data_IF_899728013090
#
_entry.id   IF_899728013090
#
_cell.length_a   1.000
_cell.length_b   1.000
_cell.length_c   1.000
_cell.angle_alpha   90.00
_cell.angle_beta   90.00
_cell.angle_gamma   90.00
#
_symmetry.space_group_name_H-M   'P 1'
#
loop_
_entity.id
_entity.type
_entity.pdbx_description
1 polymer ?
#
# COMPACT_ATOMS: atom_id res chain seq x y z
N UNK A 1 10.66 -29.46 1.93
CA UNK A 1 11.50 -28.65 2.60
C UNK A 1 12.61 -28.00 1.80
N UNK A 2 12.81 -27.77 0.33
CA UNK A 2 13.52 -26.78 -0.44
C UNK A 2 13.40 -25.46 -0.64
N UNK A 3 12.00 -25.12 -0.38
CA UNK A 3 11.75 -22.99 -0.12
C UNK A 3 12.22 -22.85 1.38
N UNK A 4 12.08 -23.12 2.32
CA UNK A 4 12.41 -22.97 3.71
C UNK A 4 14.07 -22.82 3.94
N UNK A 5 14.68 -23.94 3.04
CA UNK A 5 16.51 -23.89 2.83
C UNK A 5 16.42 -22.44 1.91
N UNK A 6 15.61 -22.65 0.92
CA UNK A 6 16.21 -21.24 -0.01
C UNK A 6 16.29 -20.02 0.60
N UNK A 7 14.90 -19.89 1.54
CA UNK A 7 14.36 -18.81 2.20
C UNK A 7 15.43 -18.14 3.16
N UNK A 8 16.02 -19.26 3.79
CA UNK A 8 17.06 -19.38 4.97
C UNK A 8 18.39 -18.65 4.25
N UNK A 9 19.00 -19.06 3.12
CA UNK A 9 20.05 -19.21 2.39
C UNK A 9 19.70 -17.60 2.57
N UNK A 10 18.72 -16.95 1.69
CA UNK A 10 18.63 -15.94 1.23
C UNK A 10 18.34 -14.49 2.38
N UNK A 11 18.18 -15.38 3.16
CA UNK A 11 18.20 -14.05 4.54
C UNK A 11 19.92 -14.42 4.95
N UNK A 12 20.50 -15.09 5.01
CA UNK A 12 22.00 -15.17 4.73
C UNK A 12 22.58 -14.49 4.43
N UNK A 13 22.61 -14.67 2.93
CA UNK A 13 22.81 -13.36 1.64
C UNK A 13 22.54 -11.99 2.28
N UNK A 14 20.84 -11.66 3.04
CA UNK A 14 21.24 -10.06 2.85
C UNK A 14 21.70 -9.86 4.36
N UNK A 15 21.59 -10.26 5.38
CA UNK A 15 22.56 -10.11 6.30
C UNK A 15 23.75 -9.80 6.07
N UNK A 16 24.33 -10.64 5.12
CA UNK A 16 25.92 -10.30 4.55
C UNK A 16 25.88 -9.17 4.01
N UNK A 17 24.44 -8.57 3.81
CA UNK A 17 25.02 -7.58 2.30
C UNK A 17 24.88 -5.99 3.28
N UNK A 18 26.20 -5.21 3.08
CA UNK A 18 25.97 -4.20 4.05
C UNK A 18 25.24 -3.09 3.49
N UNK A 19 25.21 -3.17 2.19
CA UNK A 19 24.23 -2.20 0.85
C UNK A 19 22.68 -2.32 1.84
N UNK A 20 22.08 -3.62 2.00
CA UNK A 20 21.07 -4.07 2.58
C UNK A 20 20.60 -3.77 4.43
N UNK A 21 22.15 -3.80 5.04
CA UNK A 21 21.97 -4.05 6.62
C UNK A 21 22.10 -2.62 7.18
N UNK A 22 23.18 -2.04 6.55
CA UNK A 22 23.69 -0.48 7.11
C UNK A 22 22.51 0.33 7.46
N UNK A 23 21.37 0.84 6.62
CA UNK A 23 20.50 1.53 6.49
C UNK A 23 19.53 0.99 8.26
N UNK A 24 19.12 0.07 8.17
CA UNK A 24 18.28 -0.51 9.49
C UNK A 24 19.45 -0.30 10.91
N UNK A 25 20.54 -0.80 10.24
CA UNK A 25 21.56 -0.71 11.84
C UNK A 25 21.90 0.92 11.92
N UNK A 26 22.43 1.98 11.24
CA UNK A 26 22.55 3.33 11.59
C UNK A 26 20.97 3.68 12.60
N UNK A 27 19.68 3.42 11.88
CA UNK A 27 18.74 3.66 12.93
C UNK A 27 18.59 3.24 13.92
N UNK A 28 19.10 2.22 13.89
CA UNK A 28 18.87 1.03 15.45
C UNK A 28 20.15 1.61 16.70
N UNK A 29 21.74 2.09 16.08
CA UNK A 29 22.56 2.41 16.69
C UNK A 29 21.85 4.23 17.37
N UNK A 30 21.46 4.63 16.79
CA UNK A 30 20.85 6.35 16.57
C UNK A 30 19.41 6.00 17.82
N UNK A 31 18.64 5.25 16.97
CA UNK A 31 17.49 5.34 18.17
C UNK A 31 17.92 4.91 19.42
N UNK A 32 18.95 3.88 19.49
CA UNK A 32 19.41 3.87 21.15
C UNK A 32 20.14 4.63 22.14
N UNK A 33 21.06 5.24 21.43
CA UNK A 33 21.57 6.89 21.18
C UNK A 33 20.96 7.77 22.26
N UNK A 34 19.53 8.10 21.61
CA UNK A 34 18.69 8.67 22.22
C UNK A 34 17.26 7.99 23.33
N UNK A 35 18.22 6.89 23.68
CA UNK A 35 17.28 6.10 24.76
C UNK A 35 15.86 4.69 24.28
N UNK A 36 16.00 4.97 23.03
CA UNK A 36 14.93 4.26 22.47
C UNK A 36 15.39 3.07 22.01
N UNK A 37 15.08 1.98 22.94
CA UNK A 37 15.05 0.77 22.94
C UNK A 37 14.06 -0.30 22.28
N UNK A 38 14.15 -0.51 20.68
CA UNK A 38 13.02 -0.83 20.13
C UNK A 38 13.18 -2.08 19.20
N UNK A 39 14.21 -3.54 20.00
CA UNK A 39 14.11 -4.10 19.78
C UNK A 39 14.57 -5.14 20.18
N UNK A 40 14.61 -6.04 20.67
CA UNK A 40 14.69 -7.03 22.17
C UNK A 40 16.51 -6.89 22.59
N UNK A 41 16.77 -6.76 23.63
CA UNK A 41 17.99 -6.78 24.52
C UNK A 41 19.49 -7.83 23.60
N UNK A 42 18.65 -8.96 23.80
CA UNK A 42 19.87 -9.78 22.36
C UNK A 42 20.15 -9.16 21.55
N UNK A 43 19.23 -8.40 20.79
CA UNK A 43 19.43 -7.96 19.21
C UNK A 43 20.42 -6.76 19.31
N UNK A 44 20.13 -5.98 20.61
CA UNK A 44 21.11 -4.83 20.91
C UNK A 44 22.40 -5.39 21.16
N UNK A 45 22.97 -6.27 21.57
CA UNK A 45 24.06 -6.71 22.52
C UNK A 45 25.32 -7.25 21.22
N UNK A 46 24.55 -8.00 20.46
CA UNK A 46 24.72 -8.22 18.84
C UNK A 46 25.08 -7.22 18.22
N UNK A 47 24.41 -5.59 18.03
CA UNK A 47 24.99 -4.84 17.24
C UNK A 47 26.12 -4.09 18.24
N UNK A 48 25.99 -4.21 18.98
CA UNK A 48 27.43 -3.26 20.03
C UNK A 48 28.99 -4.56 19.65
N UNK A 49 28.66 -5.65 19.58
CA UNK A 49 29.65 -6.22 19.45
C UNK A 49 30.25 -6.15 18.17
N UNK A 50 30.16 -5.19 17.15
CA UNK A 50 30.93 -4.85 16.04
C UNK A 50 31.18 -6.52 15.06
N UNK A 51 30.83 -7.46 15.23
CA UNK A 51 31.51 -8.54 14.70
C UNK A 51 29.94 -9.14 14.30
N UNK A 52 29.46 -9.13 12.94
CA UNK A 52 28.32 -9.52 12.30
C UNK A 52 27.07 -9.88 13.40
N UNK A 53 25.71 -9.94 12.62
CA UNK A 53 24.29 -10.37 13.02
C UNK A 53 24.53 -11.81 13.24
N UNK A 54 24.47 -12.48 13.99
CA UNK A 54 24.76 -14.12 14.21
C UNK A 54 23.29 -14.78 14.35
N UNK A 55 22.51 -14.30 15.30
CA UNK A 55 21.78 -15.32 15.77
C UNK A 55 20.51 -14.93 16.34
N UNK A 56 20.51 -13.82 17.34
CA UNK A 56 18.88 -12.77 17.60
C UNK A 56 18.56 -12.24 16.65
N UNK A 57 19.80 -11.67 16.01
CA UNK A 57 18.87 -10.45 14.89
C UNK A 57 17.94 -11.29 13.80
N UNK A 58 19.08 -12.68 13.17
CA UNK A 58 18.53 -13.42 12.30
C UNK A 58 17.28 -14.25 13.00
N UNK A 59 17.07 -14.58 14.03
CA UNK A 59 15.59 -15.36 14.85
C UNK A 59 14.77 -13.98 14.62
N UNK A 60 14.52 -13.03 15.17
CA UNK A 60 13.89 -11.73 14.91
C UNK A 60 13.80 -11.62 13.48
N UNK A 61 14.83 -11.51 12.51
CA UNK A 61 14.02 -11.06 10.66
C UNK A 61 13.38 -12.23 10.24
N UNK A 62 13.70 -13.73 10.68
CA UNK A 62 13.13 -14.80 10.49
C UNK A 62 11.64 -14.75 10.99
N UNK A 63 11.51 -14.33 12.26
CA UNK A 63 9.99 -14.11 12.62
C UNK A 63 9.65 -13.28 12.29
N UNK A 64 9.80 -12.06 12.13
CA UNK A 64 8.84 -10.94 11.37
C UNK A 64 8.79 -11.52 9.53
N UNK A 65 9.59 -12.00 9.17
CA UNK A 65 9.09 -12.49 7.75
C UNK A 65 8.93 -13.70 7.56
N UNK A 66 8.53 -14.61 8.54
CA UNK A 66 7.74 -15.56 8.40
C UNK A 66 6.79 -16.48 7.38
N UNK A 67 5.89 -15.20 7.67
CA UNK A 67 4.49 -15.14 6.40
C UNK A 67 5.14 -14.94 5.29
N UNK A 68 6.05 -14.36 5.10
CA UNK A 68 6.42 -13.58 3.98
C UNK A 68 7.73 -14.27 3.27
N UNK A 69 7.53 -13.94 1.21
CA UNK A 69 8.05 -14.87 0.59
C UNK A 69 9.01 -13.47 -0.15
N UNK A 70 10.29 -13.32 0.29
CA UNK A 70 11.44 -12.50 -0.16
C UNK A 70 12.08 -13.16 -1.66
N UNK A 71 11.09 -12.69 -2.79
CA UNK A 71 11.56 -12.44 -4.36
C UNK A 71 12.68 -11.67 -4.85
N UNK A 72 13.25 -12.05 -5.96
CA UNK A 72 14.00 -11.08 -6.59
C UNK A 72 13.41 -10.40 -7.86
N UNK A 73 13.37 -8.92 -8.22
CA UNK A 73 13.11 -8.12 -9.36
C UNK A 73 14.29 -6.77 -9.39
N UNK A 74 14.69 -6.96 -10.61
CA UNK A 74 15.22 -6.28 -11.46
C UNK A 74 16.61 -5.69 -10.38
N UNK A 75 17.14 -6.80 -10.20
CA UNK A 75 18.65 -6.88 -9.11
C UNK A 75 18.14 -6.59 -7.90
N UNK A 76 16.86 -6.42 -7.07
CA UNK A 76 16.78 -5.75 -5.66
C UNK A 76 16.19 -7.48 -4.75
N UNK A 77 15.24 -6.91 -4.11
CA UNK A 77 14.69 -7.85 -3.30
C UNK A 77 13.86 -7.03 -2.56
N UNK A 78 12.29 -8.33 -2.77
CA UNK A 78 10.70 -7.41 -2.77
C UNK A 78 10.62 -8.34 -1.64
N UNK A 79 9.87 -8.18 -0.49
CA UNK A 79 9.23 -8.85 0.43
C UNK A 79 7.65 -8.31 -0.38
N UNK A 80 7.58 -7.57 0.06
CA UNK A 80 6.03 -7.61 -1.20
C UNK A 80 5.53 -5.93 -1.14
N UNK A 81 4.99 -5.74 -1.60
CA UNK A 81 4.63 -4.18 -2.38
C UNK A 81 4.02 -3.45 -1.07
N UNK A 82 4.04 -3.43 -0.23
CA UNK A 82 4.02 -2.15 1.22
C UNK A 82 5.10 -1.91 1.52
N UNK A 83 6.57 -2.58 1.17
CA UNK A 83 7.64 -2.28 1.07
C UNK A 83 7.88 -1.47 0.13
N UNK A 84 8.92 -0.82 -0.03
CA UNK A 84 10.14 -0.59 -1.39
C UNK A 84 11.02 -1.40 -0.99
N UNK A 85 11.54 -1.76 -2.61
CA UNK A 85 12.39 -2.72 -2.86
C UNK A 85 13.74 -2.72 -2.59
N UNK A 86 14.65 -3.48 -2.48
CA UNK A 86 16.29 -3.31 -1.43
C UNK A 86 17.35 -3.71 -1.85
N UNK A 87 18.34 -2.99 -2.20
CA UNK A 87 18.77 -1.76 -1.85
C UNK A 87 18.17 -0.91 -2.73
N UNK A 88 18.07 0.32 -2.38
CA UNK A 88 17.48 1.44 -3.21
C UNK A 88 17.61 2.84 -2.08
N UNK A 89 17.22 4.00 -2.59
CA UNK A 89 17.01 5.32 -1.89
C UNK A 89 15.24 5.01 -1.24
N UNK A 90 14.46 4.51 -1.98
CA UNK A 90 13.54 4.66 -1.25
C UNK A 90 13.35 3.58 0.12
N UNK A 91 14.32 2.40 -0.03
CA UNK A 91 14.35 1.67 1.15
C UNK A 91 15.00 2.52 2.38
N UNK A 92 16.66 3.10 1.98
CA UNK A 92 16.90 3.76 2.96
C UNK A 92 16.42 5.08 3.87
N UNK A 93 15.39 5.69 2.89
CA UNK A 93 14.34 6.33 3.53
C UNK A 93 13.56 6.13 4.14
N UNK A 94 12.83 5.10 4.08
CA UNK A 94 11.69 4.37 4.97
C UNK A 94 12.63 4.19 6.14
N UNK A 95 13.58 3.77 6.29
CA UNK A 95 14.29 3.37 7.78
C UNK A 95 15.05 5.10 8.25
N UNK A 96 15.60 6.03 7.38
CA UNK A 96 15.72 6.94 7.89
C UNK A 96 14.88 7.83 8.19
N UNK A 97 13.52 7.89 8.00
CA UNK A 97 12.27 8.16 8.30
C UNK A 97 11.82 7.73 9.63
N UNK A 98 12.24 6.49 10.15
CA UNK A 98 11.62 5.78 11.35
C UNK A 98 12.97 6.92 13.16
N UNK A 99 13.94 7.41 12.41
CA UNK A 99 14.56 8.07 13.38
C UNK A 99 14.09 9.64 13.25
N UNK A 100 13.34 10.25 12.62
CA UNK A 100 13.15 11.44 12.40
C UNK A 100 11.80 11.52 13.71
N UNK A 101 11.06 10.76 14.58
CA UNK A 101 10.33 10.09 15.26
C UNK A 101 8.91 10.05 13.88
N UNK A 102 8.08 9.76 14.28
CA UNK A 102 6.83 9.36 13.45
C UNK A 102 6.21 10.55 12.57
N UNK A 103 6.30 11.58 12.98
CA UNK A 103 5.99 13.08 12.74
C UNK A 103 5.94 13.68 11.35
N UNK A 104 7.45 13.50 10.88
CA UNK A 104 7.65 13.91 9.67
C UNK A 104 7.03 13.27 8.20
N UNK A 105 7.25 12.40 7.82
CA UNK A 105 7.24 11.53 7.05
C UNK A 105 6.26 10.51 6.65
N UNK A 106 5.52 10.22 5.52
CA UNK A 106 5.00 9.32 4.79
C UNK A 106 5.42 8.02 4.65
N UNK A 107 4.91 6.74 4.94
CA UNK A 107 5.92 5.53 4.59
C UNK A 107 5.74 5.18 3.08
N UNK A 108 3.80 5.32 2.72
CA UNK A 108 3.38 5.67 1.26
C UNK A 108 2.11 7.17 1.25
N UNK A 109 2.48 7.32 0.00
CA UNK A 109 1.53 8.28 -0.56
C UNK A 109 0.78 7.91 -1.74
N UNK A 110 -0.52 8.07 -1.93
CA UNK A 110 -1.17 8.06 -3.15
C UNK A 110 -2.04 9.67 -3.77
N UNK A 111 -1.86 8.89 -5.61
CA UNK A 111 -2.57 10.55 -5.20
C UNK A 111 -3.89 9.89 -6.41
N UNK A 112 -4.91 10.39 -6.82
CA UNK A 112 -5.84 10.40 -7.50
C UNK A 112 -5.03 11.17 -9.03
N UNK A 113 -5.11 10.88 -9.97
CA UNK A 113 -4.23 11.60 -11.03
C UNK A 113 -5.35 12.65 -11.79
N UNK A 114 -6.56 11.94 -11.76
CA UNK A 114 -7.41 12.18 -12.20
C UNK A 114 -8.71 11.82 -11.69
N UNK A 115 -9.77 12.52 -12.12
CA UNK A 115 -11.63 11.66 -12.03
C UNK A 115 -12.00 10.56 -12.42
N UNK A 116 -11.26 11.18 -14.07
CA UNK A 116 -11.89 10.47 -15.48
C UNK A 116 -11.48 8.93 -15.18
N UNK A 117 -12.87 8.37 -15.49
CA UNK A 117 -12.35 6.57 -15.98
C UNK A 117 -13.84 5.79 -16.78
N UNK A 118 -12.99 4.99 -17.23
CA UNK A 118 -13.99 4.35 -18.54
C UNK A 118 -14.55 3.81 -17.86
N UNK A 119 -14.75 3.28 -16.79
CA UNK A 119 -15.50 1.82 -15.50
C UNK A 119 -16.11 2.55 -15.02
N UNK A 120 -17.26 2.06 -14.77
CA UNK A 120 -18.30 1.97 -13.45
C UNK A 120 -18.56 0.70 -12.10
N UNK A 121 -17.67 0.49 -12.03
CA UNK A 121 -16.90 -0.70 -11.07
C UNK A 121 -17.66 -0.35 -10.00
N UNK A 122 -18.43 -1.75 -8.70
CA UNK A 122 -19.73 -1.97 -8.67
C UNK A 122 -18.67 -1.58 -7.12
N UNK A 123 -17.47 -1.23 -6.60
CA UNK A 123 -17.27 -1.24 -5.21
C UNK A 123 -16.10 0.22 -5.21
N UNK A 124 -16.53 1.21 -6.30
CA UNK A 124 -15.72 2.13 -6.42
C UNK A 124 -15.28 3.08 -5.44
N UNK A 125 -14.33 3.06 -4.33
CA UNK A 125 -14.21 4.31 -3.24
C UNK A 125 -14.49 5.44 -3.84
N UNK A 126 -13.42 5.97 -4.81
CA UNK A 126 -13.67 7.60 -5.46
C UNK A 126 -15.26 7.85 -5.99
N UNK A 127 -16.16 7.14 -5.49
CA UNK A 127 -17.54 7.57 -5.78
C UNK A 127 -17.87 9.00 -5.15
N UNK A 128 -18.14 10.24 -5.98
CA UNK A 128 -18.22 11.22 -5.35
C UNK A 128 -17.42 12.79 -5.16
N UNK A 129 -16.11 12.35 -5.38
CA UNK A 129 -15.25 12.81 -5.98
C UNK A 129 -14.89 13.91 -7.23
N UNK A 130 -16.28 14.79 -7.42
CA UNK A 130 -16.62 15.59 -8.56
C UNK A 130 -15.80 16.52 -8.95
N UNK A 131 -15.05 17.11 -8.33
CA UNK A 131 -14.27 18.18 -8.41
C UNK A 131 -13.25 17.87 -9.64
N UNK A 132 -12.84 19.58 -10.26
CA UNK A 132 -12.26 19.28 -11.35
C UNK A 132 -10.24 19.19 -10.65
N UNK A 133 -9.92 17.94 -12.00
CA UNK A 133 -8.56 17.74 -11.59
C UNK A 133 -7.60 18.94 -11.81
N UNK A 134 -6.69 18.84 -10.44
CA UNK A 134 -5.67 19.71 -10.58
C UNK A 134 -5.10 19.77 -11.87
N UNK A 135 -4.50 20.76 -12.53
CA UNK A 135 -3.46 20.90 -13.70
C UNK A 135 -2.53 20.50 -13.03
N UNK A 136 -1.55 19.83 -14.27
CA UNK A 136 -0.69 18.91 -14.09
C UNK A 136 0.47 19.57 -13.54
N UNK A 137 1.23 20.86 -13.83
CA UNK A 137 1.69 21.86 -12.96
C UNK A 137 1.81 21.65 -11.57
N UNK A 138 0.75 21.27 -10.99
CA UNK A 138 0.61 21.50 -9.76
C UNK A 138 0.77 20.11 -9.08
N UNK A 139 0.10 19.11 -9.90
CA UNK A 139 0.51 17.58 -10.13
C UNK A 139 2.05 17.12 -9.27
N UNK A 140 2.78 17.94 -10.28
CA UNK A 140 4.14 17.89 -10.52
C UNK A 140 4.95 18.38 -9.28
N UNK A 141 4.53 19.83 -8.87
CA UNK A 141 4.94 20.11 -7.56
C UNK A 141 4.02 19.63 -6.74
N UNK A 142 3.26 19.26 -6.09
CA UNK A 142 2.46 18.10 -5.49
C UNK A 142 3.87 16.60 -4.94
N UNK A 143 3.86 16.14 -6.13
CA UNK A 143 4.91 15.25 -6.90
C UNK A 143 6.35 15.64 -5.96
N UNK A 144 6.71 16.43 -6.02
CA UNK A 144 7.99 17.30 -5.61
C UNK A 144 7.92 17.18 -4.19
N UNK A 145 6.51 17.92 -3.61
CA UNK A 145 6.19 17.88 -1.90
C UNK A 145 6.48 16.91 -1.26
N UNK A 146 5.73 15.74 -1.82
CA UNK A 146 5.75 14.30 -1.43
C UNK A 146 7.24 13.70 -1.06
N UNK A 147 8.24 14.31 -2.33
CA UNK A 147 9.45 13.35 -2.33
C UNK A 147 9.91 14.64 -1.02
N UNK A 148 9.87 15.53 -0.62
CA UNK A 148 10.46 16.65 0.11
C UNK A 148 9.90 15.97 1.45
N UNK A 149 8.78 15.20 1.74
CA UNK A 149 7.85 15.53 2.75
C UNK A 149 8.47 14.03 3.21
N UNK A 150 9.86 13.12 2.19
CA UNK A 150 10.08 11.80 2.75
C UNK A 150 9.55 10.70 2.12
N UNK A 151 8.37 10.74 1.03
CA UNK A 151 7.37 9.77 0.86
C UNK A 151 8.56 8.78 0.53
N UNK A 152 8.23 7.54 0.99
CA UNK A 152 9.41 6.21 0.61
C UNK A 152 8.72 5.47 -0.75
N UNK A 153 7.19 5.64 -0.54
CA UNK A 153 6.50 4.68 -1.60
C UNK A 153 5.71 6.06 -2.24
N UNK A 154 5.48 6.36 -4.00
CA UNK A 154 4.47 6.49 -4.20
C UNK A 154 3.59 5.92 -5.25
N UNK A 155 2.37 6.13 -5.04
CA UNK A 155 1.34 5.33 -5.92
C UNK A 155 0.50 6.43 -6.82
N UNK A 156 0.07 5.88 -7.97
CA UNK A 156 -0.63 7.12 -8.92
C UNK A 156 -1.77 5.83 -9.21
N UNK A 157 -2.83 6.50 -8.90
CA UNK A 157 -4.02 6.20 -9.01
C UNK A 157 -5.01 7.03 -9.31
N UNK A 158 -6.68 7.04 -9.06
CA UNK A 158 -7.44 7.98 -9.44
C UNK A 158 -7.92 7.94 -10.74
N UNK A 159 -9.55 7.82 -10.76
CA UNK A 159 -10.47 7.48 -12.14
C UNK A 159 -9.47 6.17 -12.60
N UNK A 160 -8.96 6.49 -13.79
CA UNK A 160 -7.90 5.65 -14.20
C UNK A 160 -6.62 6.61 -14.52
N UNK A 161 -5.63 6.43 -14.03
CA UNK A 161 -4.84 6.79 -14.18
C UNK A 161 -4.01 7.01 -15.75
N UNK A 162 -4.03 6.04 -16.30
CA UNK A 162 -3.56 5.70 -18.24
C UNK A 162 -5.00 6.74 -18.92
N UNK A 163 -5.70 7.28 -18.00
CA UNK A 163 -6.57 8.51 -19.16
C UNK A 163 -5.46 9.84 -18.68
N UNK A 164 -4.55 9.96 -18.04
CA UNK A 164 -3.89 11.19 -17.54
C UNK A 164 -2.72 11.35 -18.71
N UNK A 165 -2.81 12.11 -19.31
CA UNK A 165 -1.77 12.38 -20.52
C UNK A 165 -0.54 12.54 -20.15
N UNK A 166 -0.11 12.93 -19.05
CA UNK A 166 1.25 12.85 -18.54
C UNK A 166 1.72 11.84 -17.39
N UNK A 167 1.05 11.16 -17.27
CA UNK A 167 1.29 10.01 -16.16
C UNK A 167 2.61 9.73 -16.25
N UNK A 168 3.29 9.41 -17.00
CA UNK A 168 4.56 9.48 -17.42
C UNK A 168 6.13 10.39 -16.82
N UNK A 169 5.34 11.24 -17.02
CA UNK A 169 5.95 12.96 -16.22
C UNK A 169 6.39 12.71 -14.87
N UNK A 170 4.72 12.55 -14.13
CA UNK A 170 4.55 12.18 -13.08
C UNK A 170 5.12 11.53 -12.14
N UNK A 171 5.48 9.97 -12.74
CA UNK A 171 6.24 8.69 -12.56
C UNK A 171 7.86 8.83 -12.38
N UNK A 172 8.45 9.97 -13.82
CA UNK A 172 9.66 10.28 -13.71
C UNK A 172 9.82 11.22 -12.55
N UNK A 173 8.96 11.97 -11.88
CA UNK A 173 9.10 12.55 -11.19
C UNK A 173 9.40 11.88 -10.08
N UNK A 174 8.43 11.30 -9.47
CA UNK A 174 8.47 10.44 -8.05
C UNK A 174 9.59 9.54 -8.32
N UNK A 175 10.08 9.36 -8.90
CA UNK A 175 11.21 8.00 -9.74
C UNK A 175 12.88 8.60 -9.30
N UNK A 176 12.47 9.79 -9.88
CA UNK A 176 14.04 11.21 -9.82
C UNK A 176 13.83 11.53 -7.88
N UNK A 177 12.94 11.73 -7.70
CA UNK A 177 12.56 12.72 -6.28
C UNK A 177 13.12 11.35 -5.43
N UNK A 178 13.34 10.03 -6.04
CA UNK A 178 13.96 8.82 -5.07
C UNK A 178 12.87 7.83 -4.19
N UNK A 179 11.77 7.91 -4.78
CA UNK A 179 10.48 7.50 -4.41
C UNK A 179 10.12 5.95 -5.29
N UNK A 180 10.01 4.46 -4.58
CA UNK A 180 9.49 3.30 -5.39
C UNK A 180 7.93 3.96 -6.06
N UNK A 181 8.31 4.06 -7.16
CA UNK A 181 6.87 4.27 -8.18
C UNK A 181 5.82 2.99 -8.18
N UNK A 182 4.76 2.73 -7.66
CA UNK A 182 3.18 2.03 -8.08
C UNK A 182 2.57 2.86 -8.76
N UNK A 183 2.30 2.15 -9.80
CA UNK A 183 0.59 2.22 -10.74
C UNK A 183 -0.44 1.62 -10.36
N UNK A 184 -1.58 1.80 -9.92
CA UNK A 184 -2.95 1.08 -9.54
C UNK A 184 -3.90 1.26 -10.85
N UNK A 185 -4.11 0.29 -11.61
CA UNK A 185 -4.80 0.71 -12.98
C UNK A 185 -6.04 -0.60 -13.65
N UNK A 186 -6.87 -0.15 -14.30
CA UNK A 186 -7.72 -1.33 -14.65
C UNK A 186 -6.84 -1.68 -15.85
N UNK A 187 -5.81 -1.38 -16.65
CA UNK A 187 -4.80 -1.82 -17.72
C UNK A 187 -5.47 -1.10 -18.62
N UNK A 188 -6.66 -0.07 -19.22
CA UNK A 188 -7.30 0.39 -19.99
C UNK A 188 -6.29 1.20 -20.86
N UNK A 189 -5.95 0.82 -21.74
CA UNK A 189 -5.26 1.92 -22.73
C UNK A 189 -3.53 1.56 -22.62
N UNK A 190 -3.21 0.42 -22.17
CA UNK A 190 -1.94 -0.26 -21.84
C UNK A 190 -1.24 -1.09 -22.91
N UNK A 191 -0.46 -0.61 -23.42
CA UNK A 191 0.06 -1.15 -24.53
C UNK A 191 1.64 -1.66 -24.28
N UNK A 192 2.09 -2.27 -25.06
CA UNK A 192 3.60 -2.68 -25.17
C UNK A 192 4.59 -1.45 -25.18
N UNK A 193 3.90 0.03 -26.22
CA UNK A 193 5.02 0.51 -25.59
C UNK A 193 4.96 1.96 -24.70
N UNK A 194 3.54 2.14 -24.41
CA UNK A 194 3.10 2.39 -23.32
C UNK A 194 3.75 2.00 -21.96
N UNK A 195 3.81 0.47 -21.95
CA UNK A 195 4.35 0.07 -20.71
C UNK A 195 6.29 0.54 -20.62
N UNK A 196 6.42 0.09 -21.97
CA UNK A 196 8.01 0.57 -22.12
C UNK A 196 8.24 1.81 -21.57
N UNK A 197 7.72 3.02 -22.02
CA UNK A 197 7.89 4.14 -21.76
C UNK A 197 7.40 4.31 -20.05
N UNK A 198 6.67 4.15 -19.61
CA UNK A 198 6.49 3.85 -18.09
C UNK A 198 7.57 3.44 -17.45
N UNK A 199 8.05 2.22 -17.66
CA UNK A 199 9.16 1.26 -17.42
C UNK A 199 10.45 2.19 -17.47
N UNK A 200 10.71 3.21 -18.09
CA UNK A 200 11.58 4.09 -18.49
C UNK A 200 11.71 5.63 -18.02
N UNK A 201 10.36 5.40 -18.02
CA UNK A 201 10.57 7.07 -16.91
C UNK A 201 10.53 6.48 -15.38
N UNK A 202 10.67 5.04 -14.84
CA UNK A 202 11.04 4.97 -13.49
C UNK A 202 9.78 3.79 -12.57
N UNK A 203 9.11 3.88 -13.68
CA UNK A 203 7.76 2.79 -12.72
C UNK A 203 8.14 1.17 -12.22
N UNK A 204 8.02 1.40 -10.94
CA UNK A 204 8.86 0.02 -10.43
C UNK A 204 7.77 -1.13 -10.51
N UNK A 205 6.42 -0.88 -10.13
CA UNK A 205 5.85 -1.58 -9.84
C UNK A 205 4.12 -1.33 -10.75
N UNK A 206 3.51 -1.95 -11.13
CA UNK A 206 1.77 -1.91 -11.58
C UNK A 206 1.06 -2.88 -11.11
N UNK A 207 0.13 -2.44 -11.02
CA UNK A 207 -0.86 -3.37 -10.04
C UNK A 207 -2.86 -3.45 -10.54
N UNK A 208 -2.85 -4.70 -11.84
CA UNK A 208 -4.37 -4.71 -12.21
C UNK A 208 -5.49 -5.03 -11.69
N UNK A 209 -6.16 -4.38 -12.15
CA UNK A 209 -7.44 -4.54 -11.14
C UNK A 209 -7.91 -5.68 -11.77
N UNK A 210 -8.50 -7.28 -11.05
CA UNK A 210 -8.88 -7.87 -11.37
C UNK A 210 -9.39 -9.06 -10.20
N UNK A 211 -10.67 -9.15 -10.41
CA UNK A 211 -12.06 -9.15 -9.54
C UNK A 211 -12.99 -10.45 -9.78
N UNK A 212 -12.24 -11.38 -10.86
CA UNK A 212 -12.70 -12.59 -10.91
C UNK A 212 -12.01 -13.07 -12.30
N UNK A 213 -11.53 -14.74 -12.26
CA UNK A 213 -10.83 -15.25 -13.47
C UNK A 213 -11.86 -15.66 -14.50
N UNK A 214 -13.42 -15.07 -14.01
CA UNK A 214 -14.23 -15.69 -15.72
C UNK A 214 -14.35 -13.98 -16.13
N UNK A 215 -14.16 -13.76 -17.25
CA UNK A 215 -14.71 -12.84 -17.99
C UNK A 215 -15.52 -12.38 -18.06
N UNK A 216 -16.51 -12.67 -18.03
CA UNK A 216 -18.13 -12.35 -18.01
C UNK A 216 -18.00 -11.54 -16.40
N UNK A 217 -17.89 -12.27 -14.93
CA UNK A 217 -18.30 -11.50 -13.94
C UNK A 217 -17.37 -10.68 -13.52
N UNK A 218 -16.40 -11.11 -14.43
CA UNK A 218 -15.29 -9.88 -14.36
C UNK A 218 -15.64 -8.28 -14.87
N UNK A 219 -16.31 -8.46 -16.26
CA UNK A 219 -16.70 -7.40 -17.19
C UNK A 219 -17.88 -6.65 -16.26
N UNK A 220 -18.68 -7.67 -15.53
CA UNK A 220 -20.06 -7.23 -15.12
C UNK A 220 -19.36 -6.24 -13.59
N UNK A 221 -18.62 -7.40 -13.14
CA UNK A 221 -18.25 -5.96 -11.59
C UNK A 221 -17.57 -5.07 -11.88
N UNK A 222 -16.51 -4.68 -13.50
CA UNK A 222 -16.00 -3.55 -13.71
C UNK A 222 -17.52 -2.75 -14.57
N UNK A 223 -18.09 -3.01 -14.66
CA UNK A 223 -18.98 -2.17 -15.71
C UNK A 223 -18.42 -2.27 -16.96
N UNK A 224 -17.88 -3.08 -17.67
CA UNK A 224 -17.39 -2.50 -18.63
C UNK A 224 -17.18 -4.04 -19.77
N UNK A 225 -17.88 -3.72 -20.52
CA UNK A 225 -18.07 -5.48 -21.83
C UNK A 225 -16.57 -5.75 -22.07
N UNK A 226 -15.22 -5.02 -21.73
CA UNK A 226 -14.36 -4.97 -22.37
C UNK A 226 -13.07 -5.41 -21.21
N UNK A 227 -13.20 -5.56 -20.15
CA UNK A 227 -12.50 -5.16 -18.59
C UNK A 227 -11.68 -6.54 -19.07
N UNK A 228 -12.14 -7.71 -18.42
CA UNK A 228 -11.13 -8.53 -18.51
C UNK A 228 -10.21 -8.92 -19.86
N UNK A 229 -10.82 -8.62 -21.46
CA UNK A 229 -9.36 -8.78 -22.52
C UNK A 229 -7.96 -7.77 -22.11
N UNK A 230 -8.85 -6.41 -21.37
CA UNK A 230 -8.14 -4.68 -21.29
C UNK A 230 -7.21 -5.39 -20.49
N UNK A 231 -7.58 -6.01 -19.19
CA UNK A 231 -6.35 -6.32 -17.79
C UNK A 231 -5.49 -7.75 -18.72
N UNK A 232 -5.95 -8.67 -19.35
CA UNK A 232 -5.17 -9.57 -19.57
C UNK A 232 -4.11 -8.89 -20.90
N UNK A 233 -4.34 -7.97 -21.66
CA UNK A 233 -3.38 -7.52 -22.51
C UNK A 233 -2.25 -6.63 -21.88
N UNK A 234 -2.93 -5.60 -20.83
CA UNK A 234 -2.34 -5.17 -20.40
C UNK A 234 -1.19 -5.39 -19.38
N UNK A 235 -1.90 -6.81 -18.74
CA UNK A 235 -0.57 -8.08 -18.01
C UNK A 235 0.48 -8.22 -18.53
N UNK A 236 0.57 -8.75 -19.84
CA UNK A 236 1.08 -9.07 -21.12
C UNK A 236 2.05 -8.19 -21.73
N UNK A 237 1.85 -6.83 -21.81
CA UNK A 237 2.58 -6.08 -21.92
C UNK A 237 3.24 -4.80 -20.86
N UNK A 238 2.95 -5.47 -19.70
CA UNK A 238 3.71 -4.84 -18.23
C UNK A 238 4.70 -6.07 -18.24
N UNK A 239 4.56 -7.09 -18.13
CA UNK A 239 5.61 -8.41 -17.92
C UNK A 239 6.83 -8.41 -19.53
N UNK A 240 6.33 -7.76 -20.64
CA UNK A 240 7.09 -7.66 -21.33
C UNK A 240 7.86 -6.66 -21.14
N UNK A 241 7.62 -5.48 -20.66
CA UNK A 241 8.10 -4.30 -20.03
C UNK A 241 9.42 -4.55 -19.59
N UNK A 242 9.15 -5.99 -18.45
CA UNK A 242 9.84 -6.20 -17.15
C UNK A 242 9.75 -5.24 -15.99
N UNK A 243 8.29 -4.61 -15.98
CA UNK A 243 7.65 -4.13 -14.69
C UNK A 243 7.13 -4.94 -13.35
N UNK A 244 7.23 -5.07 -12.26
CA UNK A 244 7.01 -5.89 -11.14
C UNK A 244 5.58 -5.78 -11.32
N UNK A 245 4.65 -6.82 -11.69
CA UNK A 245 3.67 -6.84 -12.32
C UNK A 245 2.76 -7.43 -11.30
N UNK A 246 1.54 -6.78 -10.84
CA UNK A 246 0.63 -7.62 -9.63
C UNK A 246 -0.86 -7.64 -10.32
N UNK A 247 -1.77 -8.17 -9.45
CA UNK A 247 -3.22 -8.10 -9.83
C UNK A 247 -3.58 -7.87 -8.59
N UNK A 248 -4.92 -7.30 -8.34
CA UNK A 248 -5.55 -7.25 -7.02
C UNK A 248 -7.16 -7.44 -7.43
N UNK A 249 -7.32 -8.47 -6.41
CA UNK A 249 -8.76 -8.24 -6.40
C UNK A 249 -9.67 -7.63 -5.16
N UNK A 250 -10.84 -7.50 -5.12
CA UNK A 250 -11.90 -7.20 -3.62
C UNK A 250 -12.59 -8.48 -3.11
N UNK A 251 -12.08 -8.29 -2.28
CA UNK A 251 -13.15 -9.58 -0.85
C UNK A 251 -14.48 -9.42 -0.94
N UNK A 252 -15.06 -10.55 -1.28
CA UNK A 252 -16.72 -9.90 -0.53
C UNK A 252 -17.25 -11.39 -0.08
N UNK A 253 -18.56 -11.66 0.91
CA UNK A 253 -18.82 -12.96 0.70
C UNK A 253 -19.18 -13.91 -0.53
N UNK A 254 -19.98 -13.47 -1.31
CA UNK A 254 -19.53 -14.21 -3.04
C UNK A 254 -18.39 -14.62 -3.15
N UNK A 255 -17.12 -13.76 -2.88
CA UNK A 255 -15.68 -13.86 -3.40
C UNK A 255 -15.23 -15.44 -2.74
N UNK A 256 -15.41 -15.25 -1.65
CA UNK A 256 -15.18 -16.34 -0.25
C UNK A 256 -15.59 -17.38 -0.63
N UNK A 257 -17.13 -17.44 -0.87
CA UNK A 257 -17.70 -18.25 -1.18
C UNK A 257 -17.87 -18.97 -2.27
N UNK A 258 -17.34 -18.51 -3.97
CA UNK A 258 -16.99 -19.52 -5.02
C UNK A 258 -15.88 -19.61 -4.94
N UNK A 259 -14.94 -19.70 -4.06
CA UNK A 259 -13.87 -19.39 -3.44
C UNK A 259 -12.59 -18.82 -4.68
N UNK A 260 -12.81 -17.47 -5.65
CA UNK A 260 -12.39 -16.34 -6.36
C UNK A 260 -10.78 -16.29 -5.69
N UNK A 261 -10.65 -16.53 -4.60
CA UNK A 261 -9.20 -16.03 -4.60
C UNK A 261 -8.60 -17.14 -4.91
N UNK A 262 -8.78 -18.25 -5.02
CA UNK A 262 -8.13 -19.47 -5.64
C UNK A 262 -7.53 -19.63 -6.91
N UNK A 263 -8.86 -19.23 -7.69
CA UNK A 263 -9.21 -19.42 -9.36
C UNK A 263 -8.20 -18.44 -9.65
N UNK A 264 -8.48 -16.84 -9.32
CA UNK A 264 -7.47 -16.06 -9.54
C UNK A 264 -6.17 -15.92 -9.12
N UNK A 265 -5.93 -16.59 -7.96
CA UNK A 265 -4.58 -17.37 -7.78
C UNK A 265 -4.28 -17.98 -8.77
N UNK A 266 -4.86 -19.07 -9.58
CA UNK A 266 -4.20 -19.69 -10.34
C UNK A 266 -4.20 -19.27 -11.71
N UNK A 267 -4.79 -18.27 -11.88
CA UNK A 267 -4.80 -17.63 -13.09
C UNK A 267 -3.54 -16.48 -13.08
N UNK A 268 -3.02 -15.84 -11.90
CA UNK A 268 -2.14 -15.23 -12.23
C UNK A 268 -0.85 -15.87 -11.91
N UNK A 269 -0.64 -16.98 -11.57
CA UNK A 269 0.29 -17.92 -11.62
C UNK A 269 0.21 -18.33 -13.31
N UNK A 270 -0.56 -18.47 -14.24
CA UNK A 270 -0.74 -18.75 -15.39
C UNK A 270 -0.09 -17.43 -16.32
N UNK A 271 -0.18 -16.27 -15.32
CA UNK A 271 0.07 -14.91 -16.05
C UNK A 271 1.59 -14.72 -15.98
N UNK A 272 1.67 -15.43 -14.44
CA UNK A 272 3.38 -14.98 -14.20
C UNK A 272 4.03 -14.10 -13.40
N UNK A 273 2.72 -13.21 -12.83
CA UNK A 273 2.45 -12.41 -12.06
C UNK A 273 3.42 -12.45 -10.78
N UNK A 274 3.76 -11.07 -9.92
CA UNK A 274 4.70 -11.29 -8.87
C UNK A 274 4.05 -11.49 -7.90
N UNK A 275 2.97 -10.81 -8.09
CA UNK A 275 2.02 -10.60 -6.57
C UNK A 275 0.21 -10.64 -7.06
N UNK A 276 -0.42 -11.02 -6.20
CA UNK A 276 -1.56 -11.20 -6.12
C UNK A 276 -2.00 -10.52 -4.65
N UNK A 277 -2.82 -9.71 -4.58
CA UNK A 277 -3.46 -8.87 -3.50
C UNK A 277 -4.51 -8.85 -3.72
N UNK A 278 -5.05 -8.93 -2.22
CA UNK A 278 -6.83 -9.70 -1.67
C UNK A 278 -7.27 -8.45 -0.99
N UNK A 279 -7.66 -7.19 -1.09
CA UNK A 279 -8.53 -5.99 -0.64
C UNK A 279 -9.85 -6.66 -0.39
N UNK A 280 -9.74 -6.27 1.01
CA UNK A 280 -11.10 -6.40 1.73
C UNK A 280 -12.45 -5.44 0.74
N UNK A 281 -13.54 -5.55 0.44
CA UNK A 281 -14.14 -4.56 0.36
C UNK A 281 -15.03 -3.47 1.44
N UNK A 282 -14.29 -2.36 0.78
CA UNK A 282 -14.41 -1.24 2.43
C UNK A 282 -15.53 -0.34 1.93
N UNK A 283 -16.32 -0.19 3.17
CA UNK A 283 -17.24 0.65 3.75
C UNK A 283 -17.37 1.84 2.49
N UNK A 284 -17.47 2.60 1.86
CA UNK A 284 -16.82 3.48 1.48
C UNK A 284 -17.60 4.03 -0.02
N UNK A 285 -17.58 5.27 -0.61
CA UNK A 285 -17.64 5.53 -2.19
C UNK A 285 -19.38 4.81 -2.44
N UNK A 286 -18.98 3.83 -3.55
CA UNK A 286 -20.20 2.85 -3.67
C UNK A 286 -20.85 2.23 -3.04
N UNK A 287 -19.71 1.72 -1.88
CA UNK A 287 -20.26 0.25 -0.90
C UNK A 287 -20.74 1.49 0.83
N UNK A 288 -21.00 2.98 0.98
CA UNK A 288 -21.23 3.23 1.84
C UNK A 288 -22.22 2.71 3.07
N UNK A 289 -23.64 2.61 2.40
CA UNK A 289 -24.39 2.21 3.28
C UNK A 289 -24.75 0.47 3.28
N UNK A 290 -23.46 -0.43 2.19
CA UNK A 290 -23.60 -1.63 2.03
C UNK A 290 -22.87 -2.49 3.06
N UNK A 291 -23.06 -2.59 3.73
CA UNK A 291 -22.77 -3.85 5.00
C UNK A 291 -22.34 -5.19 4.68
N UNK A 292 -23.45 -6.09 3.71
CA UNK A 292 -23.37 -6.99 3.43
C UNK A 292 -21.93 -7.83 2.65
N UNK A 293 -21.38 -6.55 2.04
CA UNK A 293 -19.65 -6.56 1.08
C UNK A 293 -19.34 -6.91 2.15
N UNK A 294 -19.05 -7.05 3.81
CA UNK A 294 -17.85 -6.94 4.66
C UNK A 294 -18.03 -8.85 4.78
N UNK A 295 -16.88 -8.95 4.71
CA UNK A 295 -16.23 -10.52 4.79
C UNK A 295 -16.56 -10.60 6.31
N UNK A 296 -16.58 -12.45 6.81
CA UNK A 296 -16.55 -12.82 7.90
C UNK A 296 -15.30 -12.68 8.50
N UNK A 297 -15.09 -12.85 10.11
CA UNK A 297 -14.20 -12.86 10.53
C UNK A 297 -13.13 -14.33 10.19
N UNK A 298 -14.13 -14.90 10.16
CA UNK A 298 -13.50 -16.67 9.09
C UNK A 298 -13.39 -16.55 8.12
N UNK A 299 -13.62 -15.82 6.97
CA UNK A 299 -13.27 -15.69 5.64
C UNK A 299 -12.06 -14.81 5.56
N UNK A 300 -11.33 -13.99 6.84
CA UNK A 300 -10.39 -13.32 7.13
C UNK A 300 -9.64 -13.97 7.76
N UNK A 301 -9.80 -15.26 8.33
CA UNK A 301 -8.76 -16.19 8.98
C UNK A 301 -8.46 -17.08 8.08
N UNK A 302 -9.65 -17.45 6.62
CA UNK A 302 -9.32 -18.45 5.41
C UNK A 302 -8.08 -17.25 4.72
N UNK A 303 -8.66 -16.12 4.26
CA UNK A 303 -7.34 -15.82 3.21
C UNK A 303 -5.66 -15.24 4.29
N UNK A 304 -6.13 -15.27 5.50
CA UNK A 304 -4.42 -14.95 6.32
C UNK A 304 -3.85 -16.18 6.29
N UNK A 305 -4.79 -17.46 6.56
CA UNK A 305 -4.19 -18.66 5.86
C UNK A 305 -3.65 -18.86 4.80
N UNK A 306 -4.34 -18.64 3.61
CA UNK A 306 -4.06 -18.44 2.13
C UNK A 306 -2.46 -18.17 1.86
N UNK A 307 -2.56 -16.72 2.48
CA UNK A 307 -1.25 -16.08 2.10
C UNK A 307 -0.30 -16.71 2.67
N UNK A 308 -0.23 -17.26 3.92
CA UNK A 308 0.64 -17.80 5.06
C UNK A 308 1.33 -18.88 3.93
N UNK A 309 0.30 -19.88 3.61
CA UNK A 309 0.32 -21.03 3.24
C UNK A 309 0.94 -20.94 1.77
N UNK A 310 0.73 -20.27 1.06
CA UNK A 310 1.63 -20.16 -0.11
C UNK A 310 2.65 -19.59 -0.30
N UNK A 311 2.84 -18.55 0.61
CA UNK A 311 4.31 -17.72 0.54
C UNK A 311 5.31 -18.84 1.23
N UNK A 312 4.94 -19.70 2.26
CA UNK A 312 5.60 -20.77 2.73
C UNK A 312 6.64 -21.36 1.78
N UNK A 313 6.12 -21.83 0.68
CA UNK A 313 6.52 -22.52 -0.28
C UNK A 313 7.48 -22.18 -1.08
N UNK A 314 7.98 -20.65 -1.09
CA UNK A 314 8.61 -19.82 -2.09
C UNK A 314 8.11 -19.94 -3.27
N UNK A 315 7.19 -19.40 -3.91
CA UNK A 315 6.46 -19.11 -4.80
C UNK A 315 6.60 -18.19 -5.69
N UNK A 316 6.58 -18.64 -7.23
CA UNK A 316 7.23 -17.28 -8.43
C UNK A 316 5.83 -16.14 -7.89
N UNK A 317 4.69 -16.90 -7.93
CA UNK A 317 3.65 -15.24 -7.72
C UNK A 317 3.06 -15.56 -6.14
N UNK A 318 3.45 -14.39 -5.69
CA UNK A 318 3.39 -14.36 -3.77
C UNK A 318 1.88 -13.98 -3.62
N UNK A 319 1.49 -14.32 -2.60
CA UNK A 319 -0.20 -13.58 -2.09
C UNK A 319 0.27 -12.54 -1.01
N UNK A 320 -0.37 -11.78 -1.14
CA UNK A 320 -0.66 -10.40 -0.13
C UNK A 320 -1.94 -9.52 0.11
N UNK A 321 -2.11 -10.38 1.35
CA UNK A 321 -3.59 -10.14 1.97
C UNK A 321 -3.56 -8.78 3.04
N UNK A 322 -3.93 -8.15 2.40
CA UNK A 322 -3.96 -7.04 3.12
C UNK A 322 -4.22 -7.16 4.33
N UNK A 323 -5.33 -8.06 5.33
CA UNK A 323 -5.86 -8.42 6.16
C UNK A 323 -4.66 -8.79 7.18
N UNK A 324 -3.85 -9.74 6.34
CA UNK A 324 -2.79 -10.72 7.16
C UNK A 324 -1.54 -9.33 7.13
N UNK A 325 -1.48 -8.60 6.51
CA UNK A 325 -0.49 -7.09 6.69
C UNK A 325 -0.50 -6.56 7.77
N UNK A 326 -1.70 -5.77 7.54
CA UNK A 326 -2.68 -4.68 8.38
C UNK A 326 -3.32 -5.59 9.48
N UNK A 327 -2.89 -6.63 9.68
CA UNK A 327 -3.42 -7.62 11.23
C UNK A 327 -3.27 -6.60 12.13
N UNK A 328 -3.80 -6.45 13.31
CA UNK A 328 -3.16 -6.18 14.85
C UNK A 328 -2.25 -6.99 15.30
N UNK A 329 -1.79 -8.01 14.99
CA UNK A 329 -0.34 -8.68 14.90
C UNK A 329 0.94 -7.95 14.50
N UNK A 330 0.73 -7.36 12.96
CA UNK A 330 1.65 -6.91 11.92
C UNK A 330 1.43 -5.47 12.15
N UNK A 331 1.14 -4.69 10.95
CA UNK A 331 1.10 -3.45 11.06
C UNK A 331 0.15 -2.65 11.57
N UNK A 332 -1.03 -3.46 11.40
CA UNK A 332 -3.13 -2.35 11.68
C UNK A 332 -2.64 -1.41 10.64
N UNK A 333 -3.49 -0.35 11.00
CA UNK A 333 -4.51 0.39 9.83
C UNK A 333 -2.81 1.93 10.14
N UNK A 334 -2.41 1.75 8.79
CA UNK A 334 -1.29 3.37 9.30
C UNK A 334 -1.87 4.43 8.32
N UNK A 335 -3.54 4.29 8.18
CA UNK A 335 -4.08 5.30 7.74
C UNK A 335 -3.29 6.72 8.43
N UNK A 336 -3.13 7.69 7.68
CA UNK A 336 -3.01 9.46 8.80
C UNK A 336 -1.53 9.25 9.59
N UNK A 337 -1.11 8.10 9.29
CA UNK A 337 0.26 8.04 10.31
C UNK A 337 1.72 7.60 9.79
N UNK A 338 1.04 6.45 8.55
CA UNK A 338 1.97 5.93 7.69
C UNK A 338 1.83 6.25 6.02
N UNK A 339 0.40 6.29 5.90
CA UNK A 339 0.01 6.32 4.28
C UNK A 339 -0.50 7.89 4.51
N UNK A 340 -1.27 8.20 3.43
CA UNK A 340 -1.74 9.32 3.12
C UNK A 340 -2.19 9.04 1.49
N UNK A 341 -3.69 9.58 1.16
CA UNK A 341 -3.85 9.90 -0.28
C UNK A 341 -4.51 11.25 -0.23
N UNK A 342 -3.91 11.47 -1.84
CA UNK A 342 -4.70 12.97 -2.32
C UNK A 342 -5.48 12.71 -3.18
N UNK A 343 -7.03 13.63 -3.19
CA UNK A 343 -7.50 13.72 -4.25
C UNK A 343 -7.15 14.01 -5.87
N UNK A 344 -7.77 14.22 -6.84
CA UNK A 344 -8.04 14.38 -7.90
C UNK A 344 -7.80 16.21 -7.70
N UNK A 345 -8.77 16.75 -6.79
CA UNK A 345 -8.53 17.99 -6.45
C UNK A 345 -7.73 18.62 -5.52
N UNK A 346 -6.85 17.69 -5.08
CA UNK A 346 -5.63 17.85 -3.42
C UNK A 346 -6.48 18.00 -1.93
N UNK A 347 -7.85 17.52 -1.94
CA UNK A 347 -7.65 17.19 -0.62
C UNK A 347 -6.66 16.21 -0.15
N UNK A 348 -6.87 15.94 0.70
CA UNK A 348 -5.62 15.28 1.79
C UNK A 348 -6.20 13.97 2.32
N UNK A 349 -6.44 12.97 2.55
CA UNK A 349 -7.39 12.03 3.25
C UNK A 349 -5.83 11.22 3.82
N UNK A 350 -6.62 10.42 4.86
CA UNK A 350 -5.92 8.94 5.59
C UNK A 350 -5.37 8.14 4.93
N UNK A 351 -6.43 7.45 3.71
CA UNK A 351 -6.23 6.63 2.98
C UNK A 351 -7.11 6.86 2.06
N UNK A 352 -7.16 6.07 0.65
CA UNK A 352 -8.11 6.01 -0.57
C UNK A 352 -9.60 5.59 -0.02
N UNK A 353 -9.73 4.71 1.31
CA UNK A 353 -11.14 4.51 1.83
C UNK A 353 -11.77 5.25 2.68
N UNK A 354 -10.94 6.58 3.49
CA UNK A 354 -11.26 7.57 4.43
C UNK A 354 -11.72 8.92 3.87
N UNK A 355 -12.60 8.96 3.61
CA UNK A 355 -12.86 10.16 3.02
C UNK A 355 -13.08 11.41 4.14
N UNK A 356 -12.00 11.58 4.92
CA UNK A 356 -11.60 12.59 5.81
C UNK A 356 -10.89 13.43 5.21
N UNK A 357 -11.21 14.83 4.64
CA UNK A 357 -10.53 16.05 4.65
C UNK A 357 -9.79 16.23 5.78
N UNK A 358 -8.38 16.46 5.63
CA UNK A 358 -7.56 17.51 6.88
C UNK A 358 -6.89 18.31 6.20
N UNK A 359 -7.23 19.19 4.93
CA UNK A 359 -6.72 20.02 4.10
C UNK A 359 -6.34 19.96 2.86
N UNK A 360 -6.43 21.21 2.14
CA UNK A 360 -5.81 20.93 0.71
C UNK A 360 -4.69 21.37 0.07
N UNK A 361 -3.68 21.17 -0.86
CA UNK A 361 -2.23 20.91 -1.42
C UNK A 361 -2.74 22.58 -2.15
N UNK A 362 -3.74 23.22 -2.52
CA UNK A 362 -3.40 24.64 -3.53
C UNK A 362 -3.87 25.73 -2.47
N UNK A 363 -4.42 25.15 -1.16
CA UNK A 363 -4.77 26.31 -0.32
C UNK A 363 -3.25 26.16 1.04
N UNK A 364 -2.69 25.26 1.47
CA UNK A 364 -2.05 25.10 2.50
C UNK A 364 -0.67 24.49 2.32
N UNK A 365 0.64 24.17 2.49
CA UNK A 365 1.72 23.38 2.47
C UNK A 365 1.28 22.03 2.79
N UNK A 366 1.34 20.83 1.78
CA UNK A 366 1.33 19.58 2.27
C UNK A 366 2.14 19.13 3.77
N UNK A 367 3.24 19.64 4.23
CA UNK A 367 3.57 19.51 5.55
C UNK A 367 2.82 19.64 6.31
N UNK A 368 1.97 20.96 6.63
CA UNK A 368 1.02 21.39 7.38
C UNK A 368 -0.15 20.59 7.72
N UNK A 369 -0.40 20.31 6.24
CA UNK A 369 -1.58 19.10 6.47
C UNK A 369 -1.35 17.50 6.65
N UNK A 370 -0.27 17.07 6.41
CA UNK A 370 0.22 15.77 7.07
C UNK A 370 0.18 16.08 8.76
N UNK A 371 1.29 17.22 9.04
CA UNK A 371 1.33 16.82 10.56
C UNK A 371 -0.07 17.21 11.23
N UNK A 372 -0.96 17.81 11.02
CA UNK A 372 -2.88 17.86 10.95
C UNK A 372 -3.21 16.44 11.64
N UNK A 373 -3.36 16.04 10.06
CA UNK A 373 -3.91 14.22 10.46
C UNK A 373 -3.11 13.50 10.67
N UNK A 374 -1.86 13.62 11.41
CA UNK A 374 -0.75 13.04 11.98
C UNK A 374 -1.04 12.53 13.21
N UNK A 375 -1.31 13.91 14.08
CA UNK A 375 -1.69 14.64 15.16
C UNK A 375 -3.29 14.37 15.66
N UNK A 376 -3.93 14.00 14.76
CA UNK A 376 -5.53 13.56 14.36
C UNK A 376 -5.76 12.24 15.04
N UNK A 377 -4.49 11.39 14.07
CA UNK A 377 -4.39 9.82 14.36
C UNK A 377 -3.54 9.71 15.49
N UNK A 378 -2.58 10.12 15.86
CA UNK A 378 -1.89 10.22 16.82
C UNK A 378 -0.42 8.78 16.29
N UNK A 379 -1.37 7.33 16.20
CA UNK A 379 -0.24 6.08 16.42
C UNK A 379 -1.14 5.29 15.43
N UNK A 380 -0.91 4.12 14.80
CA UNK A 380 -1.40 3.34 14.20
C UNK A 380 -2.47 2.53 14.75
N UNK A 381 -3.50 2.54 13.82
CA UNK A 381 -4.55 1.87 14.98
C UNK A 381 -4.47 0.33 14.80
N UNK A 382 -4.88 -0.46 15.67
CA UNK A 382 -4.95 -1.71 16.15
C UNK A 382 -5.82 -2.26 14.55
N UNK A 383 -6.98 -1.79 14.21
CA UNK A 383 -8.09 -1.75 13.29
C UNK A 383 -8.30 -1.24 12.19
N UNK A 384 -8.68 -1.57 10.85
CA UNK A 384 -8.71 -0.58 9.73
C UNK A 384 -9.72 0.50 10.52
N UNK A 385 -9.37 1.33 10.02
CA UNK A 385 -10.04 2.87 10.57
C UNK A 385 -11.36 2.68 10.22
N UNK A 386 -11.98 2.96 8.53
CA UNK A 386 -13.03 2.88 7.63
C UNK A 386 -13.93 1.75 7.48
N UNK A 387 -13.33 0.24 8.25
CA UNK A 387 -14.08 -0.85 8.41
C UNK A 387 -14.51 -0.28 10.15
N UNK A 388 -13.94 -0.24 10.89
CA UNK A 388 -14.47 -0.06 12.36
C UNK A 388 -15.51 1.07 12.55
N UNK A 389 -15.51 2.54 12.08
CA UNK A 389 -16.16 3.36 12.13
C UNK A 389 -17.05 3.86 10.86
N UNK A 390 -17.17 3.50 9.74
CA UNK A 390 -18.04 3.70 8.86
C UNK A 390 -19.25 4.16 8.94
N UNK A 391 -20.21 3.54 9.55
CA UNK A 391 -21.46 4.02 10.08
C UNK A 391 -21.65 5.57 10.79
N UNK A 392 -20.86 5.75 11.52
CA UNK A 392 -20.54 7.56 12.21
C UNK A 392 -19.93 8.16 10.92
N UNK A 393 -19.15 7.51 9.89
CA UNK A 393 -18.35 8.56 8.89
C UNK A 393 -19.86 8.71 7.46
N UNK A 394 -20.35 7.46 7.60
CA UNK A 394 -21.63 7.43 6.57
C UNK A 394 -22.61 8.47 7.05
N UNK A 395 -23.22 8.72 8.63
CA UNK A 395 -24.21 9.61 8.98
C UNK A 395 -23.83 10.86 8.71
N UNK A 396 -22.56 11.07 9.04
CA UNK A 396 -22.02 12.73 8.88
C UNK A 396 -21.83 13.12 6.96
N UNK A 397 -21.80 11.97 6.08
CA UNK A 397 -21.95 12.32 4.89
C UNK A 397 -23.18 12.20 4.68
N UNK A 398 -24.05 11.68 5.27
CA UNK A 398 -25.62 11.84 4.89
C UNK A 398 -26.30 13.60 4.80
N UNK A 399 -25.59 13.71 6.22
CA UNK A 399 -26.05 15.06 6.63
C UNK A 399 -25.25 16.34 6.26
N UNK A 400 -24.09 16.18 5.78
CA UNK A 400 -23.33 17.00 4.94
C UNK A 400 -24.09 16.98 3.34
N UNK A 401 -25.55 16.80 2.88
CA UNK A 401 -25.72 16.22 1.46
C UNK A 401 -24.84 15.57 0.52
N UNK A 402 -24.34 14.60 1.19
CA UNK A 402 -23.28 13.99 0.33
C UNK A 402 -21.60 13.90 0.04
N UNK A 403 -21.52 15.36 0.65
CA UNK A 403 -20.20 15.63 0.20
C UNK A 403 -19.20 14.76 0.62
N UNK A 404 -18.19 14.73 -0.73
CA UNK A 404 -16.83 13.84 -0.27
C UNK A 404 -15.90 14.37 -0.74
N UNK A 405 -14.56 14.73 -0.32
CA UNK A 405 -14.57 14.47 1.73
C UNK A 405 -14.92 14.93 2.23
N UNK A 406 -15.43 14.44 3.42
CA UNK A 406 -16.13 15.87 4.53
C UNK A 406 -14.73 16.70 4.95
N UNK A 407 -15.25 17.88 5.28
CA UNK A 407 -14.06 19.13 5.47
C UNK A 407 -13.59 18.70 7.01
N UNK A 408 -12.53 19.64 7.21
CA UNK A 408 -11.63 19.54 8.14
C UNK A 408 -12.27 19.18 9.39
N UNK A 409 -13.00 19.92 9.55
CA UNK A 409 -14.25 20.49 10.81
C UNK A 409 -14.61 19.24 11.44
N UNK A 410 -15.33 18.67 10.54
CA UNK A 410 -16.08 17.24 10.29
C UNK A 410 -15.24 16.08 10.51
N UNK A 411 -13.81 16.24 9.87
CA UNK A 411 -12.86 15.27 9.99
C UNK A 411 -11.65 14.82 11.37
N UNK A 412 -11.97 16.36 12.03
CA UNK A 412 -11.25 16.13 13.39
C UNK A 412 -12.29 16.18 14.35
N UNK A 413 -13.72 15.98 14.50
CA UNK A 413 -14.69 15.91 15.16
C UNK A 413 -15.05 14.41 14.85
N UNK A 414 -14.80 13.63 14.16
CA UNK A 414 -14.56 12.20 13.65
C UNK A 414 -13.86 11.67 14.53
N UNK A 415 -12.69 11.96 14.67
CA UNK A 415 -11.26 11.64 15.14
C UNK A 415 -11.49 12.06 16.26
N UNK A 416 -11.93 12.57 17.12
CA UNK A 416 -12.38 12.66 18.66
C UNK A 416 -13.20 11.95 19.21
N UNK A 417 -14.35 11.25 18.02
CA UNK A 417 -15.10 10.42 18.21
C UNK A 417 -14.81 9.08 18.50
N UNK A 418 -13.31 8.67 17.51
CA UNK A 418 -12.96 7.89 17.54
C UNK A 418 -11.18 7.32 18.32
N UNK A 419 -11.44 7.30 19.30
CA UNK A 419 -9.86 7.79 20.42
C UNK A 419 -9.38 6.43 19.75
N UNK A 420 -8.02 6.72 20.35
CA UNK A 420 -7.03 5.89 20.30
C UNK A 420 -7.01 4.35 21.17
N UNK A 421 -7.68 3.23 20.41
CA UNK A 421 -7.85 2.16 21.48
C UNK A 421 -6.19 1.36 21.74
N UNK A 422 -5.60 0.64 20.76
CA UNK A 422 -4.13 -0.05 20.93
C UNK A 422 -3.34 0.07 19.93
N UNK A 423 -2.43 0.22 20.27
CA UNK A 423 -0.99 -0.20 18.81
C UNK A 423 -1.12 -1.93 18.66
N UNK A 424 -0.81 -1.61 17.22
CA UNK A 424 -0.69 -3.49 16.64
C UNK A 424 1.02 -3.84 17.44
N UNK A 425 0.55 -4.64 17.41
CA UNK A 425 1.63 -6.03 18.49
C UNK A 425 2.79 -5.67 18.19
N UNK A 426 3.09 -5.86 16.66
CA UNK A 426 4.82 -5.22 15.99
C UNK A 426 4.87 -3.81 16.75
N UNK A 427 4.18 -3.25 16.45
CA UNK A 427 4.30 -1.47 17.39
C UNK A 427 4.10 -1.61 18.75
N UNK A 428 3.71 -2.09 19.63
CA UNK A 428 3.89 -2.72 20.63
C UNK A 428 5.48 -3.13 21.56
N UNK A 429 5.90 -3.81 20.23
CA UNK A 429 7.30 -4.90 20.14
C UNK A 429 8.53 -3.13 20.33
N UNK A 430 8.01 -2.32 19.61
CA UNK A 430 9.10 -1.74 18.22
C UNK A 430 9.06 0.01 19.69
N UNK A 431 7.52 -0.08 20.18
CA UNK A 431 7.53 1.37 20.36
C UNK A 431 7.48 1.23 22.35
N UNK A 432 7.53 0.80 22.78
CA UNK A 432 8.09 0.21 24.35
C UNK A 432 8.25 1.83 24.89
N UNK A 433 7.82 2.32 25.70
CA UNK A 433 7.91 4.05 26.17
C UNK A 433 9.44 3.92 26.99
#
# INVERSE_FOLDING_TARGET
>A
MLGKLKQIIMLLRIMATPQITRPPLSVLQELRKRGKKRLPSAVWQEIDDNRKLKTSTFAFARELLSSECISRHDGKYVVNSFLPPFPGRAYERMFTNLLSGRKLSPVSAYIAVTKECPYNCWHCSFKGHVKPDLPTSRQLVLTDDLCRLGASIIGFTGGEPLQHKNIADLIKRAATGGAAVILFTTGCGLDEERARKLKKAGLWAICFSLDSSEPEIHNRLRGRKTAFDEVMSAVKAAKGAGLYTMVSSVATPRFMQTEDYRNIYQLAVKLKVNEYRIVEAMPCGKLLDNDETVISAEDVKTLRAFHRQINSRSPRTKVCAFNQIESPELFGCGAGTQHMFIDNAGEVCPCDFTPLSFGNVVREPLETVWLRMNEAFMLPRRHCFIQKNHRLIAEKIRADNMRVPLDVNSSLEICRQCPFDEMPDYFKTVYKP
#
